data_IF_495567618408
#
_entry.id   IF_495567618408
#
_cell.length_a   1.000
_cell.length_b   1.000
_cell.length_c   1.000
_cell.angle_alpha   90.00
_cell.angle_beta   90.00
_cell.angle_gamma   90.00
#
_symmetry.space_group_name_H-M   'P 1'
#
loop_
_entity.id
_entity.type
_entity.pdbx_description
1 polymer ?
#
# COMPACT_ATOMS: atom_id res chain seq x y z
N UNK A 1 41.14 -0.26 -5.50
CA UNK A 1 40.05 0.68 -4.92
C UNK A 1 39.12 0.36 -5.59
N UNK A 2 37.93 -0.56 -5.06
CA UNK A 2 36.70 -0.26 -5.89
C UNK A 2 36.05 0.75 -6.12
N UNK A 3 36.04 1.08 -7.26
CA UNK A 3 35.21 2.03 -7.94
C UNK A 3 33.72 1.72 -8.27
N UNK A 4 33.13 2.15 -7.31
CA UNK A 4 31.58 1.83 -7.32
C UNK A 4 31.13 2.84 -7.96
N UNK A 5 30.76 2.32 -9.39
CA UNK A 5 29.54 3.17 -10.27
C UNK A 5 28.44 4.43 -9.30
N UNK A 6 28.18 5.22 -10.15
CA UNK A 6 26.91 6.49 -9.43
C UNK A 6 25.64 5.83 -9.44
N UNK A 7 25.78 4.72 -10.70
CA UNK A 7 24.46 4.35 -10.94
C UNK A 7 24.31 2.89 -9.92
N UNK A 8 25.41 2.06 -9.61
CA UNK A 8 25.07 1.36 -8.68
C UNK A 8 24.45 1.87 -6.92
N UNK A 9 25.05 2.81 -6.93
CA UNK A 9 24.62 3.95 -6.06
C UNK A 9 23.15 3.59 -5.59
N UNK A 10 22.42 4.71 -6.52
CA UNK A 10 21.27 5.18 -6.88
C UNK A 10 20.52 4.20 -7.22
N UNK A 11 20.73 2.81 -7.78
CA UNK A 11 19.85 1.52 -7.12
C UNK A 11 19.63 1.24 -6.27
N UNK A 12 20.78 1.19 -5.31
CA UNK A 12 20.42 0.78 -4.08
C UNK A 12 19.63 1.50 -3.16
N UNK A 13 20.22 2.61 -2.98
CA UNK A 13 19.08 3.60 -2.46
C UNK A 13 17.74 4.06 -3.13
N UNK A 14 17.19 3.45 -4.28
CA UNK A 14 15.70 3.27 -4.71
C UNK A 14 15.26 2.02 -4.37
N UNK A 15 16.24 0.98 -3.97
CA UNK A 15 15.87 -0.17 -3.07
C UNK A 15 15.12 0.00 -1.83
N UNK A 16 16.39 0.57 -1.21
CA UNK A 16 16.30 0.75 0.02
C UNK A 16 14.92 1.66 0.49
N UNK A 17 14.60 2.34 -0.40
CA UNK A 17 13.03 3.74 -0.43
C UNK A 17 12.19 2.69 -0.68
N UNK A 18 12.13 1.81 -1.50
CA UNK A 18 10.76 0.57 -2.25
C UNK A 18 10.60 -0.12 -0.99
N UNK A 19 11.95 -0.81 -0.75
CA UNK A 19 11.80 -1.25 0.83
C UNK A 19 10.94 -0.76 1.66
N UNK A 20 11.08 0.54 2.21
CA UNK A 20 10.35 1.45 3.13
C UNK A 20 8.77 1.53 2.92
N UNK A 21 8.65 1.16 1.94
CA UNK A 21 7.03 1.41 1.35
C UNK A 21 5.89 0.57 1.73
N UNK A 22 6.39 0.00 1.81
CA UNK A 22 6.07 -1.62 2.17
C UNK A 22 5.16 -1.58 3.52
N UNK A 23 5.68 -1.60 4.94
CA UNK A 23 5.90 -0.46 6.11
C UNK A 23 5.02 0.29 6.18
N UNK A 24 5.63 1.45 5.55
CA UNK A 24 4.89 3.21 5.40
C UNK A 24 3.58 2.81 5.35
N UNK A 25 2.83 2.16 4.26
CA UNK A 25 1.81 1.85 3.51
C UNK A 25 1.20 1.15 4.43
N UNK A 26 1.01 0.03 5.41
CA UNK A 26 0.69 -0.35 6.38
C UNK A 26 0.24 0.36 7.41
N UNK A 27 1.37 1.01 7.90
CA UNK A 27 1.25 2.41 9.24
C UNK A 27 0.05 2.77 8.59
N UNK A 28 0.05 3.59 7.16
CA UNK A 28 -0.68 4.58 7.47
C UNK A 28 -2.47 3.81 7.08
N UNK A 29 -2.08 2.82 6.46
CA UNK A 29 -3.90 1.50 6.39
C UNK A 29 -4.14 1.69 7.91
N UNK A 30 -3.35 1.45 8.61
CA UNK A 30 -3.56 0.75 9.68
C UNK A 30 -4.11 2.14 10.83
N UNK A 31 -3.62 3.06 10.32
CA UNK A 31 -3.99 4.68 11.22
C UNK A 31 -5.39 4.84 10.69
N UNK A 32 -5.78 4.89 9.78
CA UNK A 32 -7.17 5.22 8.87
C UNK A 32 -7.88 4.01 9.42
N UNK A 33 -7.65 2.60 9.61
CA UNK A 33 -8.63 1.76 10.12
C UNK A 33 -9.01 2.15 11.83
N UNK A 34 -8.11 2.50 12.29
CA UNK A 34 -8.36 2.65 13.29
C UNK A 34 -8.67 4.18 14.25
N UNK A 35 -9.43 5.43 13.26
CA UNK A 35 -10.03 6.40 12.60
C UNK A 35 -9.00 7.68 13.26
N UNK A 36 -7.77 7.46 12.92
CA UNK A 36 -6.35 8.33 13.73
C UNK A 36 -6.29 8.91 12.57
N UNK A 37 -6.44 8.38 11.38
CA UNK A 37 -6.42 9.59 9.85
C UNK A 37 -7.68 9.76 9.39
N UNK A 38 -8.11 11.05 9.69
CA UNK A 38 -9.69 11.03 9.00
C UNK A 38 -9.61 10.92 7.05
N UNK A 39 -10.98 10.79 6.96
CA UNK A 39 -10.98 10.95 5.17
C UNK A 39 -10.16 12.56 4.75
N UNK A 40 -8.89 11.90 3.98
CA UNK A 40 -8.24 13.12 3.45
C UNK A 40 -8.03 12.55 2.27
N UNK A 41 -7.50 13.54 1.13
CA UNK A 41 -6.92 13.65 -0.04
C UNK A 41 -5.44 13.80 -0.57
N UNK A 42 -4.94 13.37 0.80
CA UNK A 42 -3.19 13.30 0.91
C UNK A 42 -2.74 12.43 0.98
N UNK A 43 -3.54 11.09 1.88
CA UNK A 43 -2.84 10.02 2.14
C UNK A 43 -4.08 8.81 1.96
N UNK A 44 -3.68 7.80 2.21
CA UNK A 44 -4.07 6.28 2.43
C UNK A 44 -4.86 5.82 0.77
N UNK A 45 -5.54 4.84 0.79
CA UNK A 45 -6.11 3.87 -0.21
C UNK A 45 -7.57 4.92 -0.77
N UNK A 46 -7.40 6.02 -1.72
CA UNK A 46 -8.09 6.86 -2.08
C UNK A 46 -8.98 6.08 -3.83
N UNK A 47 -10.26 5.57 -3.21
CA UNK A 47 -11.08 5.23 -3.88
C UNK A 47 -12.35 5.65 -4.26
N UNK A 48 -13.15 6.06 -5.42
CA UNK A 48 -14.39 6.62 -5.09
C UNK A 48 -15.14 5.96 -3.81
N UNK A 49 -15.27 4.44 -3.77
CA UNK A 49 -16.00 4.40 -2.63
C UNK A 49 -15.57 4.25 -1.04
N UNK A 50 -14.15 4.38 -0.63
CA UNK A 50 -13.32 4.88 0.60
C UNK A 50 -13.84 6.29 0.77
N UNK A 51 -14.19 7.22 0.08
CA UNK A 51 -14.09 8.75 -0.02
C UNK A 51 -16.01 8.93 0.47
N UNK A 52 -16.84 7.99 0.12
CA UNK A 52 -17.72 8.26 0.49
C UNK A 52 -18.48 8.96 1.63
N UNK A 53 -18.07 8.07 2.28
CA UNK A 53 -18.05 8.81 4.27
C UNK A 53 -16.86 7.86 4.73
N UNK A 54 -16.90 8.49 6.15
CA UNK A 54 -15.87 8.39 7.26
C UNK A 54 -16.15 6.46 7.54
N UNK A 55 -17.25 6.32 7.66
CA UNK A 55 -17.82 4.49 8.06
C UNK A 55 -17.12 3.70 6.67
N UNK A 56 -16.63 4.69 5.33
CA UNK A 56 -16.79 3.81 4.18
C UNK A 56 -15.00 4.08 4.18
N UNK A 57 -14.62 4.81 4.63
CA UNK A 57 -13.25 5.05 4.88
C UNK A 57 -12.72 4.03 5.74
N UNK A 58 -13.42 3.87 7.15
CA UNK A 58 -12.65 2.65 7.92
C UNK A 58 -12.71 1.38 7.60
N UNK A 59 -13.81 1.08 7.27
CA UNK A 59 -14.32 -0.21 6.93
C UNK A 59 -13.30 -0.64 5.61
N UNK A 60 -13.12 0.09 4.57
CA UNK A 60 -12.07 0.16 3.36
C UNK A 60 -11.10 -0.33 3.49
N UNK A 61 -10.03 0.21 5.07
CA UNK A 61 -8.88 0.28 5.41
C UNK A 61 -8.94 -0.80 6.09
N UNK A 62 -9.70 -0.93 7.08
CA UNK A 62 -9.61 -2.48 7.70
C UNK A 62 -9.90 -3.60 6.62
N UNK A 63 -10.18 -3.87 5.72
CA UNK A 63 -10.61 -5.12 4.69
C UNK A 63 -9.08 -4.54 4.20
N UNK A 64 -8.28 -3.74 3.82
CA UNK A 64 -7.18 -3.91 3.22
C UNK A 64 -5.94 -4.65 4.09
N UNK A 65 -5.95 -4.36 5.51
CA UNK A 65 -5.06 -5.19 6.79
C UNK A 65 -4.28 -5.79 6.09
N UNK A 66 -4.78 -7.00 5.51
CA UNK A 66 -3.94 -8.39 5.76
C UNK A 66 -2.95 -8.28 4.43
N UNK A 67 -3.63 -7.64 3.51
CA UNK A 67 -2.67 -7.22 2.10
C UNK A 67 -1.61 -6.06 2.84
N UNK A 68 -1.67 -5.11 3.94
CA UNK A 68 -0.83 -4.26 3.98
C UNK A 68 0.03 -4.74 4.26
N UNK A 69 -0.23 -5.52 5.06
CA UNK A 69 0.73 -6.36 6.88
C UNK A 69 1.56 -7.36 5.71
N UNK A 70 0.95 -8.27 4.40
CA UNK A 70 2.23 -8.53 4.13
C UNK A 70 2.49 -8.06 3.16
N UNK A 71 2.57 -7.19 2.48
CA UNK A 71 3.50 -6.19 2.10
C UNK A 71 4.12 -5.39 3.17
N UNK A 72 4.19 -5.06 4.44
CA UNK A 72 4.81 -4.79 5.61
C UNK A 72 5.87 -5.31 5.90
N UNK A 73 6.02 -6.97 5.43
CA UNK A 73 6.85 -7.66 5.62
C UNK A 73 8.24 -8.10 4.02
N UNK A 74 7.49 -8.76 3.04
CA UNK A 74 7.64 -8.64 1.62
C UNK A 74 8.47 -8.13 1.35
N UNK A 75 8.05 -6.73 1.29
CA UNK A 75 8.47 -5.62 0.81
C UNK A 75 10.06 -5.53 1.14
N UNK A 76 10.55 -5.38 2.30
CA UNK A 76 12.14 -4.97 2.81
C UNK A 76 12.61 -6.22 2.84
N UNK A 77 11.86 -7.56 2.89
CA UNK A 77 12.60 -8.76 3.13
C UNK A 77 12.95 -8.84 1.54
N UNK A 78 12.65 -8.06 0.62
CA UNK A 78 12.81 -8.46 -0.93
C UNK A 78 14.15 -7.60 -0.74
N UNK A 79 13.97 -6.42 -0.98
CA UNK A 79 15.13 -5.16 -0.59
C UNK A 79 15.89 -5.55 0.14
N UNK A 80 15.70 -5.96 1.06
CA UNK A 80 17.23 -6.67 2.07
C UNK A 80 18.26 -7.88 1.53
N UNK A 81 16.79 -8.75 1.15
CA UNK A 81 17.48 -9.68 0.26
C UNK A 81 18.86 -9.32 -1.23
N UNK A 82 18.10 -8.03 -1.85
CA UNK A 82 18.22 -8.07 -3.02
C UNK A 82 19.66 -7.09 -2.54
N UNK A 83 20.03 -6.30 -1.46
CA UNK A 83 21.17 -5.77 -0.96
C UNK A 83 21.91 -6.42 -0.82
N UNK A 84 21.70 -7.64 0.50
CA UNK A 84 23.04 -8.81 0.35
C UNK A 84 23.45 -9.66 -0.22
N UNK A 85 22.78 -9.85 -1.66
CA UNK A 85 23.12 -10.59 -3.15
C UNK A 85 24.21 -9.37 -3.71
N UNK A 86 23.93 -8.06 -3.76
CA UNK A 86 24.59 -6.88 -4.03
C UNK A 86 26.11 -6.97 -3.41
N UNK A 87 25.97 -6.89 -2.05
CA UNK A 87 27.25 -7.17 -1.11
C UNK A 87 28.06 -8.21 -1.52
N UNK A 88 27.62 -9.45 -1.83
CA UNK A 88 28.55 -10.63 -2.12
C UNK A 88 29.22 -10.64 -3.67
N UNK A 89 27.97 -9.87 -4.80
CA UNK A 89 28.45 -10.01 -6.03
C UNK A 89 29.01 -8.61 -6.34
N UNK A 90 29.10 -7.35 -5.68
CA UNK A 90 29.49 -6.79 -6.12
C UNK A 90 28.32 -5.53 -6.34
N UNK A 91 28.43 -4.29 -5.91
CA UNK A 91 27.44 -3.11 -5.90
C UNK A 91 27.25 -3.14 -7.50
N UNK A 92 27.84 -2.94 -8.48
CA UNK A 92 28.02 -2.45 -10.12
C UNK A 92 27.26 -4.01 -10.55
N UNK A 93 27.46 -4.79 -9.69
CA UNK A 93 26.63 -6.75 -10.38
C UNK A 93 25.00 -6.07 -10.06
N UNK A 94 24.85 -4.77 -9.05
CA UNK A 94 23.18 -4.72 -8.61
C UNK A 94 22.16 -4.00 -9.64
N UNK A 95 21.34 -5.05 -10.29
CA UNK A 95 20.72 -4.76 -11.39
C UNK A 95 19.29 -3.81 -11.20
N UNK A 96 19.03 -3.36 -12.43
CA UNK A 96 17.75 -2.79 -12.71
C UNK A 96 16.34 -3.57 -12.32
N UNK A 97 16.82 -5.15 -12.41
CA UNK A 97 15.89 -5.70 -11.96
C UNK A 97 15.93 -5.78 -10.44
N UNK A 98 16.33 -5.71 -9.40
CA UNK A 98 16.15 -5.52 -7.95
C UNK A 98 15.14 -4.28 -7.70
N UNK A 99 15.57 -3.54 -8.74
CA UNK A 99 14.36 -1.80 -8.62
C UNK A 99 13.00 -2.28 -8.98
N UNK A 100 12.76 -3.22 -9.89
CA UNK A 100 11.73 -3.16 -11.13
C UNK A 100 11.07 -4.30 -9.97
N UNK A 101 11.80 -5.62 -9.10
CA UNK A 101 10.96 -6.35 -8.28
C UNK A 101 10.51 -6.03 -7.29
N UNK A 102 11.20 -5.10 -6.41
CA UNK A 102 10.66 -4.62 -5.38
C UNK A 102 9.42 -3.72 -6.06
N UNK A 103 9.86 -2.33 -6.57
CA UNK A 103 8.87 -1.65 -7.31
C UNK A 103 7.91 -2.42 -7.61
N UNK A 104 7.25 -3.19 -8.48
CA UNK A 104 6.30 -4.50 -8.82
C UNK A 104 5.51 -4.74 -8.02
N UNK A 105 6.36 -5.43 -6.98
CA UNK A 105 6.02 -5.93 -5.72
C UNK A 105 5.09 -5.10 -4.90
N UNK A 106 5.84 -3.76 -4.88
CA UNK A 106 4.68 -2.49 -3.90
C UNK A 106 3.72 -2.53 -5.27
N UNK A 107 3.85 -2.25 -6.20
CA UNK A 107 2.76 -1.64 -6.96
C UNK A 107 1.50 -2.74 -6.91
N UNK A 108 2.03 -4.28 -7.56
CA UNK A 108 0.93 -4.94 -7.13
C UNK A 108 0.21 -4.90 -5.79
N UNK A 109 0.82 -4.87 -4.48
CA UNK A 109 0.62 -4.99 -3.50
C UNK A 109 -0.68 -3.69 -2.79
N UNK A 110 -0.03 -2.58 -3.30
CA UNK A 110 -0.81 -1.24 -3.45
C UNK A 110 -2.35 -1.35 -4.39
N UNK A 111 -2.36 -2.02 -5.50
CA UNK A 111 -3.33 -2.20 -6.10
C UNK A 111 -4.06 -3.35 -5.82
N UNK A 112 -3.86 -4.44 -5.52
CA UNK A 112 -4.75 -5.55 -4.29
C UNK A 112 -5.36 -5.18 -2.90
N UNK A 113 -4.75 -4.24 -2.26
CA UNK A 113 -5.12 -3.63 -1.19
C UNK A 113 -6.40 -2.60 -1.29
N UNK A 114 -5.87 -1.31 -2.50
CA UNK A 114 -6.95 -0.80 -3.22
C UNK A 114 -8.17 -1.07 -3.47
N UNK A 115 -8.41 -2.57 -3.97
CA UNK A 115 -9.92 -3.65 -4.63
C UNK A 115 -10.38 -3.90 -3.43
N UNK A 116 -9.64 -4.33 -2.83
CA UNK A 116 -9.80 -4.88 -1.42
C UNK A 116 -10.66 -3.77 -1.02
N UNK A 117 -10.00 -2.85 -0.18
CA UNK A 117 -10.74 -1.38 -0.17
C UNK A 117 -11.72 -1.03 -0.35
N UNK A 118 -11.40 -1.00 -2.10
CA UNK A 118 -13.24 0.07 -2.57
C UNK A 118 -13.99 -1.28 -2.52
N UNK A 119 -13.99 -2.68 -2.67
CA UNK A 119 -15.27 -3.56 -2.47
C UNK A 119 -15.88 -3.25 -1.11
N UNK A 120 -14.60 -3.24 -0.13
CA UNK A 120 -15.63 -3.27 1.26
C UNK A 120 -16.31 -1.73 1.38
N UNK A 121 -15.29 -0.85 1.14
CA UNK A 121 -16.27 0.57 1.43
C UNK A 121 -17.91 0.70 0.63
N UNK A 122 -17.85 0.02 -0.94
CA UNK A 122 -19.27 -0.12 -1.52
C UNK A 122 -19.84 -0.96 -1.10
N UNK A 123 -19.95 -1.85 -0.47
CA UNK A 123 -20.73 -2.88 0.33
C UNK A 123 -21.33 -1.80 1.59
N UNK A 124 -20.41 -1.34 2.46
CA UNK A 124 -20.62 -0.27 3.20
C UNK A 124 -21.39 0.86 3.06
N UNK A 125 -21.44 1.79 1.83
CA UNK A 125 -22.06 2.31 1.66
C UNK A 125 -23.95 1.89 1.04
N UNK A 126 -23.84 1.05 -0.45
CA UNK A 126 -25.18 0.14 -0.27
C UNK A 126 -26.03 -0.13 1.04
N UNK A 127 -24.90 -1.05 1.72
CA UNK A 127 -26.00 -1.00 3.39
C UNK A 127 -26.50 0.12 4.03
N UNK A 128 -25.87 1.09 3.98
CA UNK A 128 -26.61 2.23 4.58
C UNK A 128 -26.98 2.91 3.32
N UNK A 129 -27.05 2.66 2.81
CA UNK A 129 -28.41 3.39 1.93
C UNK A 129 -29.79 2.64 1.84
N UNK A 130 -29.66 1.38 1.97
CA UNK A 130 -30.79 0.41 1.93
C UNK A 130 -31.58 1.42 3.62
N UNK A 131 -30.98 1.08 4.65
CA UNK A 131 -31.36 1.91 5.68
C UNK A 131 -32.01 3.34 5.47
N UNK A 132 -31.49 4.14 4.70
CA UNK A 132 -32.23 5.55 4.53
C UNK A 132 -33.58 5.50 3.61
N UNK A 133 -34.04 4.54 3.34
CA UNK A 133 -35.54 4.23 2.55
C UNK A 133 -36.69 4.21 3.84
N UNK A 134 -37.21 5.44 4.20
CA UNK A 134 -38.46 5.31 5.15
C UNK A 134 -39.46 4.30 4.19
N UNK A 135 -40.29 3.22 4.56
CA UNK A 135 -41.71 3.07 3.66
C UNK A 135 -42.36 4.13 3.02
N UNK A 136 -42.45 4.38 1.86
CA UNK A 136 -43.20 5.47 0.88
C UNK A 136 -44.59 5.73 1.88
N UNK A 137 -44.92 6.60 2.48
CA UNK A 137 -46.22 7.49 2.71
C UNK A 137 -46.57 8.19 1.64
N UNK A 138 -46.90 7.50 0.79
CA UNK A 138 -47.40 7.96 -0.25
C UNK A 138 -48.90 7.89 0.17
N UNK A 139 -48.97 9.04 0.57
CA UNK A 139 -51.22 9.62 0.12
C UNK A 139 -52.24 8.68 0.17
#
# INVERSE_FOLDING_TARGET
MVEVSTDAIVMAVCTVALGAAGPFVHVMCRSAAEGKVMRNSAVGLRTRATMASDHAWEVGHRAALPVTRGAAWAVPLLAVAALALALVRGLDGFTEAAVLATGGLVGVLTVLAGVMAHRAARQANLAGGDVASPPDSQA
#
